data_IF_676552374465
#
_entry.id   IF_676552374465
#
_cell.length_a   1.000
_cell.length_b   1.000
_cell.length_c   1.000
_cell.angle_alpha   90.00
_cell.angle_beta   90.00
_cell.angle_gamma   90.00
#
_symmetry.space_group_name_H-M   'P 1'
#
loop_
_entity.id
_entity.type
_entity.pdbx_description
1 polymer ?
#
# COMPACT_ATOMS: atom_id res chain seq x y z
N UNK A 1 -8.63 26.65 -0.44
CA UNK A 1 -8.73 25.75 -1.38
C UNK A 1 -7.58 24.76 -1.08
N UNK A 2 -8.31 23.53 -0.44
CA UNK A 2 -7.07 22.01 -0.30
C UNK A 2 -6.86 21.57 -1.75
N UNK A 3 -5.71 20.71 -1.99
CA UNK A 3 -4.95 20.48 -3.30
C UNK A 3 -6.58 19.36 -3.67
N UNK A 4 -7.04 18.37 -2.80
CA UNK A 4 -8.57 17.80 -2.88
C UNK A 4 -9.05 18.65 -3.85
N UNK A 5 -9.92 19.75 -3.46
CA UNK A 5 -10.68 20.67 -4.21
C UNK A 5 -10.50 20.93 -5.14
N UNK A 6 -9.31 21.31 -5.79
CA UNK A 6 -8.34 21.80 -6.68
C UNK A 6 -8.47 20.72 -7.81
N UNK A 7 -8.44 19.47 -7.32
CA UNK A 7 -8.36 18.22 -8.40
C UNK A 7 -9.87 17.61 -8.58
N UNK A 8 -10.80 17.82 -7.33
CA UNK A 8 -12.17 17.60 -7.87
C UNK A 8 -12.86 18.13 -8.79
N UNK A 9 -12.24 19.83 -8.84
CA UNK A 9 -13.12 20.78 -9.61
C UNK A 9 -12.41 20.41 -11.40
N UNK A 10 -11.28 20.04 -11.10
CA UNK A 10 -10.90 19.64 -12.76
C UNK A 10 -11.41 18.39 -13.19
N UNK A 11 -11.90 17.98 -12.39
CA UNK A 11 -12.05 16.38 -12.63
C UNK A 11 -13.81 16.54 -13.31
N UNK A 12 -14.61 17.44 -12.61
CA UNK A 12 -15.49 17.80 -13.19
C UNK A 12 -16.00 18.48 -14.77
N UNK A 13 -14.74 19.35 -14.30
CA UNK A 13 -14.14 20.22 -15.90
C UNK A 13 -14.43 19.45 -16.68
N UNK A 14 -13.46 18.40 -16.98
CA UNK A 14 -13.21 17.69 -17.83
C UNK A 14 -13.52 16.43 -18.11
N UNK A 15 -15.62 16.55 -17.28
CA UNK A 15 -15.96 14.66 -17.41
C UNK A 15 -16.65 14.96 -18.52
N UNK A 16 -16.79 16.17 -19.32
CA UNK A 16 -17.68 15.70 -20.89
C UNK A 16 -16.56 15.73 -22.08
N UNK A 17 -15.11 15.90 -21.66
CA UNK A 17 -13.98 15.50 -22.89
C UNK A 17 -13.36 13.83 -22.42
N UNK A 18 -13.86 13.11 -21.04
CA UNK A 18 -13.84 11.92 -20.93
C UNK A 18 -14.83 10.69 -21.35
N UNK A 19 -16.61 11.62 -21.17
CA UNK A 19 -17.28 11.15 -21.76
C UNK A 19 -17.26 10.88 -23.30
N UNK A 20 -16.74 11.88 -24.12
CA UNK A 20 -16.37 11.53 -25.13
C UNK A 20 -15.16 10.39 -25.79
N UNK A 21 -14.11 10.41 -25.00
CA UNK A 21 -12.72 9.70 -25.29
C UNK A 21 -13.43 8.12 -24.80
N UNK A 22 -14.42 7.87 -23.84
CA UNK A 22 -15.11 6.15 -23.86
C UNK A 22 -16.16 6.13 -24.99
N UNK A 23 -16.51 6.99 -25.54
CA UNK A 23 -17.21 6.80 -27.09
C UNK A 23 -18.13 6.66 -26.43
N UNK A 24 -18.53 7.48 -25.42
CA UNK A 24 -20.19 7.04 -24.87
C UNK A 24 -20.94 5.78 -23.84
N UNK A 25 -19.80 4.72 -24.17
CA UNK A 25 -20.02 3.61 -23.32
C UNK A 25 -20.08 4.52 -21.71
N UNK A 26 -19.27 5.31 -21.43
CA UNK A 26 -19.22 5.73 -19.60
C UNK A 26 -20.24 6.55 -19.99
N UNK A 27 -21.01 6.57 -18.53
CA UNK A 27 -22.54 6.90 -18.26
C UNK A 27 -22.16 8.44 -16.95
N UNK A 28 -22.83 8.86 -16.76
CA UNK A 28 -23.14 10.24 -15.59
C UNK A 28 -21.61 9.39 -14.92
N UNK A 29 -21.13 10.43 -13.91
CA UNK A 29 -19.75 10.41 -13.07
C UNK A 29 -20.22 11.02 -11.59
N UNK A 30 -20.75 10.22 -10.56
CA UNK A 30 -20.76 10.55 -9.22
C UNK A 30 -19.33 10.91 -8.38
N UNK A 31 -18.71 12.38 -8.63
CA UNK A 31 -17.42 12.72 -7.98
C UNK A 31 -17.46 12.97 -6.77
N UNK A 32 -16.73 11.92 -5.70
CA UNK A 32 -16.55 11.90 -4.68
C UNK A 32 -15.49 12.16 -4.31
N UNK A 33 -15.46 12.66 -2.45
CA UNK A 33 -13.85 13.05 -1.78
C UNK A 33 -13.74 11.69 -0.53
N UNK A 34 -13.11 10.92 -1.10
CA UNK A 34 -12.81 10.36 0.15
C UNK A 34 -12.18 11.08 1.28
N UNK A 35 -12.61 10.55 2.86
CA UNK A 35 -12.64 11.57 3.97
C UNK A 35 -10.24 10.96 4.72
N UNK A 36 -10.28 10.44 3.57
CA UNK A 36 -8.46 9.51 3.72
C UNK A 36 -7.84 10.32 2.48
N UNK A 37 -8.38 11.21 1.87
CA UNK A 37 -7.80 11.67 0.44
C UNK A 37 -7.01 12.60 0.55
N UNK A 38 -5.48 12.59 0.83
CA UNK A 38 -4.41 13.45 0.97
C UNK A 38 -4.13 14.39 0.03
N UNK A 39 -4.58 14.61 -1.30
CA UNK A 39 -4.46 14.40 -2.54
C UNK A 39 -4.56 13.07 -3.74
N UNK A 40 -4.28 13.57 -5.17
CA UNK A 40 -3.96 12.35 -5.98
C UNK A 40 -5.07 12.55 -6.95
N UNK A 41 -5.58 11.47 -7.43
CA UNK A 41 -6.61 11.50 -8.58
C UNK A 41 -8.23 11.79 -7.71
N UNK A 42 -8.88 12.80 -8.51
CA UNK A 42 -10.08 12.86 -8.37
C UNK A 42 -10.89 11.34 -8.48
N UNK A 43 -11.71 11.18 -7.97
CA UNK A 43 -12.64 9.55 -8.30
C UNK A 43 -13.66 10.16 -7.87
N UNK A 44 -14.74 9.25 -9.08
CA UNK A 44 -16.03 8.84 -9.37
C UNK A 44 -16.18 7.60 -9.70
N UNK A 45 -17.57 7.14 -9.26
CA UNK A 45 -18.28 6.16 -9.60
C UNK A 45 -19.41 6.33 -10.80
N UNK A 46 -19.40 5.76 -11.71
CA UNK A 46 -20.07 5.37 -12.94
C UNK A 46 -20.32 4.20 -13.24
N UNK A 47 -21.49 4.37 -14.54
CA UNK A 47 -21.54 2.85 -15.04
C UNK A 47 -21.00 3.09 -16.38
N UNK A 48 -20.40 1.68 -16.63
CA UNK A 48 -20.02 1.26 -17.92
C UNK A 48 -21.03 0.15 -18.87
N UNK A 49 -21.37 0.79 -19.87
CA UNK A 49 -21.77 0.29 -20.92
C UNK A 49 -21.56 -0.79 -22.08
N UNK A 50 -21.19 -1.86 -22.62
CA UNK A 50 -19.90 -2.37 -23.36
C UNK A 50 -20.69 -2.62 -24.88
N UNK A 51 -19.83 -1.98 -26.01
CA UNK A 51 -20.59 -1.76 -26.98
C UNK A 51 -20.92 -3.35 -27.54
N UNK A 52 -20.82 -4.57 -27.09
CA UNK A 52 -21.50 -5.74 -27.20
C UNK A 52 -22.35 -6.17 -26.12
N UNK A 53 -22.71 -5.15 -25.28
CA UNK A 53 -24.17 -5.59 -24.17
C UNK A 53 -24.45 -4.28 -24.03
N UNK A 54 -26.20 -4.70 -23.60
CA UNK A 54 -26.79 -3.76 -23.36
C UNK A 54 -26.76 -3.38 -21.57
N UNK A 55 -26.12 -4.57 -20.64
CA UNK A 55 -25.86 -4.07 -19.61
C UNK A 55 -24.69 -3.32 -18.66
N UNK A 56 -25.41 -2.45 -17.81
CA UNK A 56 -24.36 -1.54 -18.04
C UNK A 56 -23.69 -2.50 -15.90
N UNK A 57 -22.65 -2.11 -15.83
CA UNK A 57 -21.71 -2.66 -15.40
C UNK A 57 -20.93 -1.62 -14.33
N UNK A 58 -20.76 -1.52 -13.24
CA UNK A 58 -20.66 -0.30 -12.23
C UNK A 58 -19.13 -0.16 -12.19
N UNK A 59 -18.35 0.81 -12.33
CA UNK A 59 -16.85 0.98 -12.11
C UNK A 59 -16.89 2.48 -11.59
N UNK A 60 -15.24 2.49 -11.94
CA UNK A 60 -14.36 3.49 -10.82
C UNK A 60 -14.01 4.27 -12.09
N UNK A 61 -13.86 5.79 -12.05
CA UNK A 61 -12.88 6.58 -12.63
C UNK A 61 -11.94 7.25 -12.03
N UNK A 62 -10.85 7.14 -12.48
CA UNK A 62 -9.92 8.10 -11.60
C UNK A 62 -8.99 9.06 -12.57
N UNK A 63 -9.37 10.52 -12.18
CA UNK A 63 -8.64 11.66 -13.58
C UNK A 63 -8.13 12.95 -12.38
N UNK A 64 -6.71 13.76 -12.49
CA UNK A 64 -5.73 12.80 -13.26
C UNK A 64 -4.91 11.47 -12.23
N UNK A 65 -4.98 10.62 -13.02
CA UNK A 65 -3.72 9.21 -12.39
C UNK A 65 -2.48 9.69 -12.17
N UNK A 66 -1.86 9.66 -11.40
CA UNK A 66 -0.59 9.42 -11.14
C UNK A 66 0.54 8.58 -12.14
N UNK A 67 1.74 8.76 -12.85
CA UNK A 67 2.28 7.80 -14.03
C UNK A 67 2.36 6.35 -13.32
N UNK A 68 3.09 6.25 -12.39
CA UNK A 68 3.08 5.24 -11.43
C UNK A 68 1.94 4.12 -11.42
N UNK A 69 0.61 4.93 -11.03
CA UNK A 69 -0.70 4.01 -10.88
C UNK A 69 -0.91 4.34 -12.22
N UNK A 70 -0.82 4.69 -12.88
CA UNK A 70 -1.33 4.75 -14.39
C UNK A 70 -0.62 3.41 -15.09
N UNK A 71 0.80 3.20 -14.86
CA UNK A 71 1.61 2.37 -15.72
C UNK A 71 1.69 0.77 -15.04
N UNK A 72 1.28 0.91 -13.66
CA UNK A 72 0.92 -0.25 -12.85
C UNK A 72 -0.18 -1.25 -13.29
N UNK A 73 -1.68 -0.34 -12.87
CA UNK A 73 -2.59 -0.67 -13.48
C UNK A 73 -2.81 -1.02 -14.96
N UNK A 74 -2.41 -0.48 -16.12
CA UNK A 74 -2.58 -0.75 -16.99
C UNK A 74 -1.70 -2.13 -17.53
N UNK A 75 -0.42 -2.27 -17.14
CA UNK A 75 0.59 -3.65 -17.13
C UNK A 75 -0.36 -4.38 -16.55
N UNK A 76 -0.42 -4.78 -15.52
CA UNK A 76 -1.15 -5.66 -14.84
C UNK A 76 -2.90 -5.98 -14.73
N UNK A 77 -3.68 -5.04 -14.84
CA UNK A 77 -4.70 -5.65 -15.20
C UNK A 77 -5.66 -4.83 -16.20
N UNK A 78 -4.60 -4.13 -17.18
CA UNK A 78 -5.02 -3.61 -18.68
C UNK A 78 -5.96 -4.80 -19.58
N UNK A 79 -6.81 -4.22 -20.48
CA UNK A 79 -7.62 -5.17 -21.34
C UNK A 79 -6.68 -6.76 -22.26
N UNK A 80 -5.58 -6.15 -22.81
CA UNK A 80 -4.52 -7.13 -22.97
C UNK A 80 -3.74 -7.96 -22.33
N UNK A 81 -3.87 -8.10 -21.20
CA UNK A 81 -3.94 -8.89 -19.69
C UNK A 81 -4.83 -9.87 -19.33
N UNK A 82 -6.25 -9.09 -19.50
CA UNK A 82 -7.57 -10.03 -19.32
C UNK A 82 -7.66 -10.89 -20.31
N UNK A 83 -7.53 -10.66 -21.49
CA UNK A 83 -6.99 -12.10 -22.54
C UNK A 83 -6.25 -13.07 -22.55
N UNK A 84 -5.02 -12.45 -22.22
CA UNK A 84 -3.88 -13.35 -22.12
C UNK A 84 -4.02 -14.76 -20.78
N UNK A 85 -4.37 -14.45 -19.64
CA UNK A 85 -5.02 -15.17 -18.39
C UNK A 85 -6.44 -15.61 -17.76
N UNK A 86 -6.15 -16.65 -17.59
CA UNK A 86 -7.25 -17.38 -17.08
C UNK A 86 -7.65 -16.71 -15.39
N UNK A 87 -6.40 -16.12 -15.12
CA UNK A 87 -6.64 -15.90 -13.50
C UNK A 87 -6.97 -14.45 -13.20
N UNK A 88 -8.07 -14.34 -12.42
CA UNK A 88 -8.13 -13.18 -11.70
C UNK A 88 -7.29 -11.96 -11.37
N UNK A 89 -6.68 -11.10 -12.28
CA UNK A 89 -5.74 -10.28 -11.57
C UNK A 89 -5.74 -9.98 -10.18
N UNK A 90 -4.38 -9.38 -9.50
CA UNK A 90 -4.69 -8.89 -7.83
C UNK A 90 -4.97 -7.48 -7.70
N UNK A 91 -5.62 -7.03 -8.93
CA UNK A 91 -5.66 -5.71 -8.99
C UNK A 91 -7.37 -5.07 -9.68
N UNK A 92 -7.86 -4.18 -9.70
CA UNK A 92 -9.17 -3.95 -10.40
C UNK A 92 -8.56 -3.96 -11.88
N UNK A 93 -9.98 -4.44 -12.67
CA UNK A 93 -9.60 -4.74 -13.88
C UNK A 93 -9.85 -3.26 -14.65
N UNK A 94 -9.21 -3.05 -15.13
CA UNK A 94 -9.13 -2.11 -16.34
C UNK A 94 -9.82 -1.64 -17.32
N UNK A 95 -10.95 -1.13 -17.83
CA UNK A 95 -11.83 -1.43 -18.51
C UNK A 95 -11.05 -0.19 -19.95
N UNK A 96 -10.63 0.93 -19.87
CA UNK A 96 -10.52 1.71 -20.09
C UNK A 96 -9.49 2.94 -19.83
N UNK A 97 -8.40 3.27 -20.80
CA UNK A 97 -7.12 4.71 -20.38
C UNK A 97 -6.98 4.88 -20.95
N UNK A 98 -6.46 6.37 -20.88
CA UNK A 98 -5.55 6.84 -21.87
C UNK A 98 -4.32 8.02 -20.61
N UNK A 99 -3.33 8.25 -21.82
CA UNK A 99 -2.61 9.66 -20.89
C UNK A 99 -2.92 10.71 -21.41
N UNK A 100 -3.99 10.60 -22.01
CA UNK A 100 -4.54 12.56 -22.64
C UNK A 100 -5.75 12.47 -22.69
N UNK A 101 -6.24 13.78 -22.31
CA UNK A 101 -7.45 14.06 -21.78
C UNK A 101 -7.69 15.13 -22.71
N UNK A 102 -8.88 15.37 -23.60
CA UNK A 102 -9.10 17.01 -24.28
C UNK A 102 -8.10 17.96 -24.44
N UNK A 103 -7.12 16.84 -24.84
CA UNK A 103 -5.43 18.07 -25.63
C UNK A 103 -4.61 17.84 -24.38
N UNK A 104 -5.22 17.51 -23.12
CA UNK A 104 -4.08 17.75 -22.44
C UNK A 104 -3.42 16.70 -21.82
N UNK A 105 -2.00 16.71 -21.29
CA UNK A 105 -1.07 15.20 -20.95
C UNK A 105 -1.75 14.89 -19.81
N UNK A 106 -2.62 14.31 -19.19
CA UNK A 106 -3.55 13.72 -18.22
C UNK A 106 -4.22 12.55 -18.40
N UNK A 107 -3.29 11.53 -17.64
CA UNK A 107 -3.89 10.27 -17.60
C UNK A 107 -4.75 10.18 -17.06
N UNK A 108 -5.71 9.41 -17.26
CA UNK A 108 -7.21 8.28 -16.89
C UNK A 108 -7.17 6.78 -16.66
N UNK A 109 -8.23 6.78 -15.78
CA UNK A 109 -8.61 5.51 -16.14
C UNK A 109 -9.92 5.43 -15.58
N UNK A 110 -10.34 3.87 -16.15
CA UNK A 110 -11.81 3.20 -15.55
C UNK A 110 -11.16 2.08 -15.36
N UNK A 111 -12.18 1.49 -14.30
CA UNK A 111 -11.74 0.32 -13.59
C UNK A 111 -12.90 -0.42 -13.26
N UNK A 112 -12.98 -1.85 -12.87
CA UNK A 112 -13.96 -2.37 -12.41
C UNK A 112 -14.43 -2.01 -10.69
N UNK A 113 -15.54 -1.33 -10.65
CA UNK A 113 -16.03 -1.04 -8.96
C UNK A 113 -16.04 -2.32 -8.15
N UNK A 114 -14.48 -2.35 -7.23
CA UNK A 114 -15.14 -3.39 -6.02
C UNK A 114 -16.30 -3.16 -5.24
N UNK A 115 -16.29 -4.30 -4.34
CA UNK A 115 -16.87 -4.17 -3.18
C UNK A 115 -16.52 -2.95 -1.88
N UNK A 116 -16.93 -3.73 -1.03
CA UNK A 116 -16.13 -2.56 0.68
C UNK A 116 -14.69 -3.20 0.50
N UNK A 117 -13.74 -1.81 0.98
CA UNK A 117 -12.11 -2.33 1.31
C UNK A 117 -12.19 -3.26 3.01
N UNK A 118 -11.07 -3.87 3.05
CA UNK A 118 -11.03 -5.02 4.38
C UNK A 118 -11.58 -3.39 5.40
N UNK A 119 -12.49 -3.79 6.58
CA UNK A 119 -12.58 -3.18 7.62
C UNK A 119 -11.42 -4.15 9.36
N UNK A 120 -10.96 -3.21 9.43
CA UNK A 120 -10.02 -3.72 10.70
C UNK A 120 -10.89 -4.33 11.94
N UNK A 121 -11.87 -4.17 12.06
CA UNK A 121 -12.65 -4.39 13.34
C UNK A 121 -13.70 -5.23 12.41
N UNK A 122 -13.44 -5.74 11.86
CA UNK A 122 -14.65 -6.97 10.97
C UNK A 122 -13.96 -8.14 10.16
N UNK A 123 -12.43 -7.93 10.42
CA UNK A 123 -11.45 -8.73 9.76
C UNK A 123 -11.48 -10.36 10.41
N UNK A 124 -11.63 -11.12 9.38
CA UNK A 124 -11.16 -12.66 10.26
C UNK A 124 -10.00 -13.12 9.89
N UNK A 125 -9.59 -14.45 9.98
CA UNK A 125 -8.61 -14.88 10.04
C UNK A 125 -8.43 -15.16 8.70
N UNK A 126 -9.22 -16.07 7.90
CA UNK A 126 -9.62 -15.65 6.61
C UNK A 126 -9.25 -14.62 5.33
N UNK A 127 -9.96 -13.35 5.90
CA UNK A 127 -9.59 -11.96 5.22
C UNK A 127 -7.92 -11.60 5.70
N UNK A 128 -7.40 -12.39 6.28
CA UNK A 128 -6.19 -12.00 6.78
C UNK A 128 -4.86 -12.70 5.95
N UNK A 129 -5.68 -13.91 5.53
CA UNK A 129 -4.66 -15.26 4.39
C UNK A 129 -4.93 -14.32 3.35
N UNK A 130 -5.95 -14.59 2.84
CA UNK A 130 -7.06 -13.63 1.44
C UNK A 130 -5.78 -12.42 0.88
N UNK A 131 -6.08 -11.39 1.73
CA UNK A 131 -4.99 -10.59 2.02
C UNK A 131 -3.17 -10.90 1.67
N UNK A 132 -3.00 -11.64 2.04
CA UNK A 132 -1.69 -12.10 2.34
C UNK A 132 -1.63 -12.94 0.68
N UNK A 133 -2.39 -13.69 0.71
CA UNK A 133 -2.28 -14.11 -0.53
C UNK A 133 -2.21 -13.16 -2.35
N UNK A 134 -2.94 -12.29 -2.05
CA UNK A 134 -2.68 -11.19 -3.05
C UNK A 134 -2.11 -10.60 -2.93
N UNK A 135 -1.25 -10.06 -1.89
CA UNK A 135 0.17 -9.50 -1.95
C UNK A 135 1.42 -10.15 -2.99
N UNK A 136 1.26 -11.94 -2.45
CA UNK A 136 1.68 -12.56 -3.42
C UNK A 136 1.92 -12.81 -4.08
N UNK A 137 0.54 -13.08 -4.95
CA UNK A 137 -0.05 -12.84 -6.16
C UNK A 137 0.41 -11.32 -6.86
N UNK A 138 0.24 -10.41 -6.70
CA UNK A 138 0.95 -9.05 -7.48
C UNK A 138 2.36 -8.97 -6.72
N UNK A 139 2.91 -9.63 -6.36
CA UNK A 139 4.26 -9.87 -6.30
C UNK A 139 5.29 -10.42 -7.47
N UNK A 140 4.33 -11.54 -7.47
CA UNK A 140 4.54 -12.96 -8.65
C UNK A 140 4.33 -11.68 -9.89
N UNK A 141 2.67 -11.39 -10.27
CA UNK A 141 2.31 -10.86 -11.44
C UNK A 141 2.87 -9.32 -12.06
N UNK A 142 3.79 -8.80 -10.78
CA UNK A 142 4.81 -7.02 -11.29
C UNK A 142 6.24 -7.80 -11.64
N UNK A 143 6.66 -9.16 -11.46
CA UNK A 143 7.89 -9.54 -11.74
C UNK A 143 7.98 -10.10 -12.80
N UNK A 144 6.57 -10.67 -13.59
CA UNK A 144 6.22 -11.05 -15.19
C UNK A 144 6.02 -10.24 -15.69
N UNK A 145 5.88 -8.92 -15.54
CA UNK A 145 5.16 -7.95 -16.60
C UNK A 145 6.96 -6.87 -16.57
N UNK A 146 7.38 -6.62 -15.58
CA UNK A 146 8.77 -5.87 -15.77
C UNK A 146 9.61 -6.63 -14.71
N UNK A 147 11.15 -6.66 -15.03
CA UNK A 147 11.95 -6.85 -14.36
C UNK A 147 11.90 -6.07 -13.06
N UNK A 148 12.27 -6.55 -12.22
CA UNK A 148 12.67 -5.16 -10.63
C UNK A 148 13.65 -4.75 -11.17
N UNK A 149 13.50 -3.53 -10.46
CA UNK A 149 13.84 -2.09 -11.05
C UNK A 149 15.60 -2.24 -10.16
N UNK A 150 15.89 -0.77 -10.58
CA UNK A 150 17.44 -0.97 -9.68
C UNK A 150 16.91 -0.44 -8.11
N UNK A 151 18.06 -0.77 -7.70
CA UNK A 151 17.48 -0.51 -5.57
C UNK A 151 17.55 0.44 -5.45
N UNK A 152 16.17 1.21 -5.00
CA UNK A 152 15.90 2.58 -4.47
C UNK A 152 16.91 3.22 -3.61
N UNK A 153 16.85 4.48 -3.62
CA UNK A 153 17.52 5.02 -2.77
C UNK A 153 17.80 4.80 -1.25
N UNK A 154 18.66 4.58 -0.36
CA UNK A 154 18.85 4.38 1.18
C UNK A 154 17.70 5.34 1.35
N UNK A 155 16.90 5.05 2.52
CA UNK A 155 15.83 5.97 3.63
C UNK A 155 16.79 6.47 4.32
N UNK A 156 16.64 7.56 4.88
CA UNK A 156 17.82 8.41 5.97
C UNK A 156 17.32 8.03 7.39
N UNK A 157 17.17 6.56 7.95
CA UNK A 157 17.25 6.34 8.75
C UNK A 157 17.87 7.08 10.48
N UNK A 158 19.19 7.29 9.84
CA UNK A 158 19.79 7.81 10.94
C UNK A 158 19.08 9.40 11.04
N UNK A 159 18.37 10.10 9.99
CA UNK A 159 18.16 11.24 10.13
C UNK A 159 16.88 11.48 11.04
N UNK A 160 15.92 10.05 10.16
CA UNK A 160 14.21 9.96 11.34
C UNK A 160 14.66 9.59 12.88
N UNK A 161 15.51 9.01 13.12
CA UNK A 161 15.47 8.57 14.27
C UNK A 161 16.75 9.77 15.40
N UNK A 162 17.22 10.51 14.67
CA UNK A 162 17.83 11.85 15.39
C UNK A 162 16.69 12.44 15.40
N UNK A 163 15.85 13.11 14.56
CA UNK A 163 14.27 13.46 14.42
C UNK A 163 13.51 13.09 15.67
N UNK A 164 13.12 11.44 15.54
CA UNK A 164 12.75 11.23 17.12
C UNK A 164 13.18 11.38 18.82
N UNK A 165 14.33 11.68 18.66
CA UNK A 165 15.18 11.53 20.11
C UNK A 165 15.57 13.06 20.22
N UNK A 166 15.15 14.40 19.01
CA UNK A 166 14.70 15.44 19.05
C UNK A 166 13.18 15.60 20.07
N UNK A 167 12.32 14.80 18.99
CA UNK A 167 10.73 15.15 19.85
C UNK A 167 10.98 14.67 20.94
N UNK A 168 11.42 13.40 21.60
CA UNK A 168 11.40 13.01 22.75
C UNK A 168 11.78 13.78 24.13
N UNK A 169 13.01 14.38 23.39
CA UNK A 169 14.28 15.57 24.38
C UNK A 169 13.06 16.46 24.29
N UNK A 170 12.84 17.30 23.72
CA UNK A 170 12.45 18.53 23.74
C UNK A 170 11.02 18.87 23.63
N UNK A 171 10.25 17.72 23.98
CA UNK A 171 9.05 17.40 24.63
C UNK A 171 8.34 18.51 23.19
N UNK A 172 8.43 18.20 21.70
CA UNK A 172 7.75 18.72 21.24
C UNK A 172 6.52 18.08 20.89
N UNK A 173 6.32 16.86 21.36
CA UNK A 173 4.88 16.29 21.18
C UNK A 173 4.93 15.64 22.48
N UNK A 174 3.35 15.63 23.20
CA UNK A 174 3.36 14.50 24.54
C UNK A 174 3.15 13.39 24.14
N UNK A 175 4.40 12.00 24.17
CA UNK A 175 4.27 10.97 23.86
C UNK A 175 4.34 10.00 25.03
N UNK A 176 3.60 9.04 25.33
CA UNK A 176 3.77 8.06 26.28
C UNK A 176 5.07 7.55 26.69
N UNK A 177 5.56 7.59 28.04
CA UNK A 177 6.79 6.61 28.40
C UNK A 177 8.32 7.35 27.73
N UNK A 178 7.94 8.55 27.78
CA UNK A 178 9.23 9.51 27.02
C UNK A 178 10.61 8.50 27.63
N UNK A 179 11.06 8.26 28.93
CA UNK A 179 11.97 7.70 29.56
C UNK A 179 12.02 6.60 29.27
N UNK A 180 11.69 6.33 28.72
CA UNK A 180 11.96 4.70 28.15
C UNK A 180 12.14 4.39 27.15
N UNK A 181 11.30 5.59 25.91
CA UNK A 181 11.79 5.95 24.63
C UNK A 181 13.14 6.57 24.72
N UNK A 182 13.95 7.43 25.39
CA UNK A 182 14.85 7.65 25.83
C UNK A 182 16.09 6.83 25.64
N UNK A 183 15.82 6.07 26.46
CA UNK A 183 16.95 4.65 26.56
C UNK A 183 16.51 3.61 25.44
N UNK A 184 15.41 3.54 24.96
CA UNK A 184 15.32 2.90 23.61
C UNK A 184 16.16 3.38 22.39
N UNK A 185 15.88 4.51 22.35
CA UNK A 185 16.49 5.70 21.20
C UNK A 185 18.03 5.40 21.49
N UNK A 186 18.52 5.47 22.70
CA UNK A 186 19.82 5.62 22.71
C UNK A 186 20.55 4.37 22.71
N UNK A 187 19.67 3.50 22.61
CA UNK A 187 20.13 2.08 22.43
C UNK A 187 20.54 1.79 20.91
N UNK A 188 19.28 2.14 20.00
CA UNK A 188 19.30 2.04 18.88
C UNK A 188 19.88 2.33 18.04
N UNK A 189 20.68 4.28 18.51
CA UNK A 189 21.34 4.73 17.74
C UNK A 189 22.89 4.12 17.89
N UNK A 190 23.32 3.12 18.70
CA UNK A 190 24.43 2.64 18.77
C UNK A 190 24.35 1.93 17.88
N UNK A 191 23.46 0.96 17.57
CA UNK A 191 22.89 0.05 16.58
C UNK A 191 23.09 0.51 15.29
N UNK A 192 21.98 1.50 14.99
CA UNK A 192 22.14 2.10 14.05
C UNK A 192 22.62 1.78 12.53
N UNK A 193 24.20 1.66 12.57
CA UNK A 193 24.71 1.70 11.50
C UNK A 193 25.42 0.47 11.02
N UNK A 194 25.22 -0.18 11.72
CA UNK A 194 24.99 -2.36 11.53
C UNK A 194 23.64 -2.11 10.91
N UNK A 195 22.66 -1.58 11.66
CA UNK A 195 21.03 -2.23 10.69
C UNK A 195 20.67 -1.67 9.80
N UNK A 196 21.47 -0.41 9.13
CA UNK A 196 21.27 0.32 8.12
C UNK A 196 22.02 -0.60 7.02
N UNK A 197 22.92 -0.63 7.68
CA UNK A 197 24.18 -1.59 6.96
C UNK A 197 23.38 -3.10 6.04
N UNK A 198 22.76 -3.28 7.44
CA UNK A 198 22.43 -5.10 6.79
C UNK A 198 21.05 -4.78 6.47
N UNK A 199 20.58 -3.51 6.62
CA UNK A 199 18.84 -3.25 5.56
C UNK A 199 19.17 -2.54 4.51
N UNK A 200 20.29 -1.75 4.41
CA UNK A 200 20.35 -1.83 3.42
C UNK A 200 21.51 -2.60 2.08
N UNK A 201 22.33 -3.75 2.35
CA UNK A 201 22.38 -4.99 1.70
C UNK A 201 21.44 -5.88 1.50
N UNK A 202 20.15 -5.82 1.79
CA UNK A 202 18.87 -6.69 1.85
C UNK A 202 18.63 -6.72 -0.08
N UNK A 203 18.61 -8.14 -0.35
CA UNK A 203 18.18 -8.51 -1.64
C UNK A 203 16.73 -7.26 -1.94
N UNK A 204 17.26 -6.86 -3.28
CA UNK A 204 15.95 -6.57 -4.07
C UNK A 204 15.42 -7.53 -5.33
N UNK A 205 14.68 -7.80 -4.88
CA UNK A 205 13.97 -9.13 -6.17
C UNK A 205 12.40 -8.95 -5.96
N UNK A 206 11.58 -7.83 -5.19
CA UNK A 206 10.78 -7.57 -5.74
C UNK A 206 9.87 -6.07 -6.11
N UNK A 207 9.02 -6.05 -6.77
CA UNK A 207 8.20 -5.33 -6.69
C UNK A 207 6.75 -4.99 -5.51
N UNK A 208 7.24 -4.25 -4.68
CA UNK A 208 6.54 -3.86 -3.57
C UNK A 208 5.42 -3.04 -3.77
N UNK A 209 4.04 -3.07 -3.50
CA UNK A 209 2.97 -2.18 -3.23
C UNK A 209 3.68 -1.11 -2.67
N UNK A 210 4.12 -1.10 -1.15
CA UNK A 210 4.45 -0.02 -1.14
C UNK A 210 3.59 0.31 0.21
N UNK A 211 2.28 0.31 0.25
CA UNK A 211 1.26 1.01 0.76
C UNK A 211 0.06 -0.45 1.10
N UNK A 212 0.67 -1.25 1.95
CA UNK A 212 -0.51 -2.36 2.34
C UNK A 212 -1.07 -2.25 3.33
N UNK A 213 -2.00 -1.68 3.38
CA UNK A 213 -3.10 -1.66 4.24
C UNK A 213 -4.33 -2.27 4.11
N UNK A 214 -5.36 -2.05 4.95
CA UNK A 214 -6.87 -3.26 5.10
C UNK A 214 -7.48 -1.49 4.28
N UNK A 215 -7.46 -0.12 4.22
CA UNK A 215 -8.42 0.51 3.03
C UNK A 215 -8.05 -0.14 1.58
N UNK A 216 -6.64 0.07 1.28
CA UNK A 216 -6.11 -0.16 -0.32
C UNK A 216 -6.23 -2.21 -0.39
N UNK A 217 -7.19 -2.84 0.36
CA UNK A 217 -7.86 -4.14 0.01
C UNK A 217 -8.88 -4.09 0.07
N UNK A 218 -9.60 -4.62 -1.19
CA UNK A 218 -10.92 -4.97 -1.16
C UNK A 218 -11.82 -5.80 -1.96
N UNK A 219 -13.21 -6.43 -1.55
CA UNK A 219 -13.58 -7.46 -2.12
C UNK A 219 -13.99 -7.12 -3.72
N UNK A 220 -13.93 -8.32 -4.35
CA UNK A 220 -14.41 -7.95 -5.93
C UNK A 220 -16.23 -8.57 -5.80
N UNK A 221 -16.66 -8.86 -4.91
CA UNK A 221 -17.90 -9.14 -4.82
C UNK A 221 -18.40 -9.03 -2.99
N UNK A 222 -19.58 -9.08 -2.98
CA UNK A 222 -20.48 -8.89 -1.64
C UNK A 222 -20.33 -10.11 -1.04
N UNK A 223 -19.77 -11.66 -1.29
CA UNK A 223 -20.52 -12.39 -0.55
C UNK A 223 -18.89 -13.52 -0.46
N UNK A 224 -17.78 -12.74 -1.39
CA UNK A 224 -16.29 -13.22 -1.85
C UNK A 224 -15.38 -12.43 -0.42
N UNK A 225 -15.28 -13.66 0.19
CA UNK A 225 -14.08 -13.42 1.26
C UNK A 225 -12.66 -13.60 0.65
N UNK A 226 -12.82 -14.61 -0.43
CA UNK A 226 -11.25 -14.95 -0.95
C UNK A 226 -10.92 -14.15 -2.30
N UNK A 227 -11.55 -13.89 -2.89
CA UNK A 227 -11.17 -13.11 -4.16
C UNK A 227 -11.08 -11.69 -3.88
N UNK A 228 -9.72 -11.23 -3.36
CA UNK A 228 -9.67 -9.80 -3.29
C UNK A 228 -8.28 -9.12 -4.26
N UNK A 229 -8.78 -7.61 -4.65
CA UNK A 229 -8.12 -7.01 -5.08
C UNK A 229 -7.39 -5.56 -4.38
N UNK A 230 -5.95 -5.44 -4.71
CA UNK A 230 -5.08 -4.29 -4.53
C UNK A 230 -5.49 -3.16 -4.74
N UNK A 231 -5.79 -1.76 -4.22
CA UNK A 231 -6.17 -0.78 -4.53
C UNK A 231 -4.75 0.78 -4.82
N UNK A 232 -4.70 1.57 -5.41
CA UNK A 232 -3.47 2.74 -4.53
C UNK A 232 -2.18 2.08 -5.07
N UNK A 233 -1.90 1.93 -6.47
CA UNK A 233 -0.37 1.60 -6.80
C UNK A 233 0.53 3.02 -7.11
N UNK A 234 0.40 4.24 -6.28
CA UNK A 234 1.18 5.21 -6.71
C UNK A 234 2.13 5.01 -5.76
N UNK A 235 2.29 4.15 -4.64
CA UNK A 235 3.61 3.92 -3.68
C UNK A 235 4.53 2.82 -4.66
N UNK A 236 4.33 1.89 -5.40
CA UNK A 236 4.76 0.84 -5.73
C UNK A 236 6.29 0.85 -6.53
N UNK A 237 7.00 0.45 -5.73
CA UNK A 237 8.47 0.42 -5.69
C UNK A 237 9.27 -0.75 -5.77
N UNK A 238 10.83 -1.08 -6.16
CA UNK A 238 11.69 -2.08 -5.98
C UNK A 238 11.94 -2.20 -4.78
N UNK A 239 11.97 -3.45 -3.99
CA UNK A 239 12.38 -3.81 -2.43
C UNK A 239 12.35 -5.14 -2.41
N UNK A 240 12.25 -5.51 -0.64
CA UNK A 240 11.95 -6.45 -0.56
C UNK A 240 10.78 -6.49 0.14
N UNK A 241 10.18 -7.87 -0.07
CA UNK A 241 8.75 -8.32 -0.33
C UNK A 241 8.18 -8.11 1.46
N UNK A 242 9.65 -8.31 2.45
CA UNK A 242 9.34 -8.31 3.80
C UNK A 242 8.65 -7.04 3.94
N UNK A 243 8.65 -5.72 3.38
CA UNK A 243 8.53 -4.38 3.37
C UNK A 243 7.05 -4.34 3.27
N UNK A 244 6.00 -5.08 2.25
CA UNK A 244 5.05 -5.26 2.65
C UNK A 244 4.37 -5.90 3.47
N UNK A 245 4.93 -6.78 3.66
CA UNK A 245 4.43 -7.61 4.70
C UNK A 245 4.45 -7.04 6.36
N UNK A 246 5.30 -6.24 6.63
CA UNK A 246 5.80 -5.27 7.89
C UNK A 246 4.71 -4.14 7.94
N UNK A 247 4.56 -3.65 6.41
CA UNK A 247 3.43 -2.56 6.17
C UNK A 247 2.02 -3.05 6.95
N UNK A 248 1.53 -4.08 6.70
CA UNK A 248 0.28 -4.74 6.88
C UNK A 248 0.52 -5.03 8.62
N UNK A 249 1.34 -5.71 9.09
CA UNK A 249 1.62 -5.87 10.49
C UNK A 249 1.78 -4.78 11.33
N UNK A 250 2.25 -3.59 11.02
CA UNK A 250 2.40 -2.42 11.88
C UNK A 250 1.00 -1.75 12.15
N UNK A 251 -0.27 -2.24 11.45
CA UNK A 251 -1.35 -1.53 11.79
C UNK A 251 -1.62 -2.06 12.94
N UNK A 252 -1.52 -3.27 13.29
CA UNK A 252 -2.00 -3.98 14.15
C UNK A 252 -1.07 -4.18 15.51
N UNK A 253 -0.05 -3.55 15.98
CA UNK A 253 1.05 -3.64 17.00
C UNK A 253 0.31 -3.02 17.95
N UNK A 254 -1.53 -2.13 17.84
CA UNK A 254 -1.47 -1.27 19.12
C UNK A 254 -2.97 -2.74 19.81
N UNK A 255 -3.20 -3.20 18.58
CA UNK A 255 -4.32 -4.59 18.85
C UNK A 255 -4.31 -5.81 17.86
N UNK A 256 -2.69 -6.24 18.64
CA UNK A 256 -2.42 -7.86 17.83
C UNK A 256 -3.56 -8.91 17.73
N UNK A 257 -4.39 -8.32 18.91
CA UNK A 257 -5.44 -9.88 18.98
C UNK A 257 -6.39 -9.87 17.73
N UNK A 258 -6.15 -8.97 17.10
CA UNK A 258 -7.32 -8.46 15.86
C UNK A 258 -6.39 -8.84 14.35
N UNK A 259 -5.33 -9.29 14.98
CA UNK A 259 -4.46 -10.40 13.50
C UNK A 259 -4.99 -12.01 13.57
N UNK A 260 -5.70 -12.43 14.71
CA UNK A 260 -6.57 -13.65 14.92
C UNK A 260 -5.56 -14.88 14.84
N UNK A 261 -4.07 -14.49 15.89
CA UNK A 261 -3.05 -15.03 15.31
C UNK A 261 -2.17 -15.59 13.75
N UNK A 262 -2.61 -14.98 12.93
CA UNK A 262 -2.10 -14.69 12.01
C UNK A 262 -0.63 -14.02 11.79
N UNK A 263 0.38 -14.13 11.65
CA UNK A 263 1.56 -13.93 11.62
C UNK A 263 2.02 -13.68 10.35
N UNK A 264 1.52 -12.21 10.13
CA UNK A 264 1.39 -11.62 8.40
C UNK A 264 2.96 -11.82 7.64
N UNK A 265 4.10 -11.95 8.26
CA UNK A 265 5.64 -11.96 7.59
C UNK A 265 4.97 -13.47 7.14
N UNK A 266 5.33 -14.44 8.23
CA UNK A 266 5.27 -16.13 7.65
C UNK A 266 4.13 -16.33 7.32
N UNK A 267 3.28 -15.84 7.03
CA UNK A 267 1.71 -16.26 6.30
C UNK A 267 2.17 -15.76 4.42
N UNK A 268 2.89 -14.48 4.55
CA UNK A 268 2.71 -13.83 3.16
C UNK A 268 4.21 -14.93 2.41
N UNK A 269 5.30 -15.92 3.27
CA UNK A 269 6.20 -16.07 3.32
C UNK A 269 5.52 -17.25 2.57
N UNK A 270 4.59 -18.22 2.90
CA UNK A 270 3.91 -19.16 3.01
C UNK A 270 3.56 -19.27 1.57
N UNK A 271 2.81 -17.66 1.60
CA UNK A 271 1.58 -17.82 0.04
C UNK A 271 2.93 -17.79 -1.17
N UNK A 272 3.92 -16.37 -1.20
CA UNK A 272 5.22 -16.65 -2.02
C UNK A 272 5.95 -17.81 -2.22
N UNK A 273 6.23 -18.86 -1.57
CA UNK A 273 6.70 -20.08 -1.63
C UNK A 273 5.59 -20.90 -2.56
N UNK A 274 4.33 -21.04 -1.92
CA UNK A 274 3.42 -21.81 -2.88
C UNK A 274 3.33 -20.79 -4.50
N UNK A 275 3.59 -19.98 -4.86
CA UNK A 275 4.21 -19.73 -6.14
C UNK A 275 5.32 -19.38 -6.59
N UNK A 276 6.48 -20.64 -5.89
CA UNK A 276 7.42 -20.70 -6.58
C UNK A 276 8.53 -19.44 -6.44
N UNK A 277 8.24 -18.30 -5.79
CA UNK A 277 8.85 -17.21 -5.29
C UNK A 277 9.65 -17.08 -4.16
N UNK A 278 10.76 -16.91 -4.58
CA UNK A 278 12.21 -17.08 -3.22
C UNK A 278 12.10 -16.01 -2.12
N UNK A 279 12.44 -16.41 -1.06
CA UNK A 279 12.07 -15.52 0.16
C UNK A 279 13.39 -15.16 0.81
N UNK A 280 14.30 -15.58 0.21
CA UNK A 280 15.62 -15.37 0.85
C UNK A 280 15.90 -16.21 2.44
N UNK A 281 16.98 -16.71 2.26
CA UNK A 281 17.05 -17.57 4.10
C UNK A 281 16.97 -16.72 5.37
N UNK A 282 17.73 -15.49 5.21
CA UNK A 282 17.36 -14.51 5.89
C UNK A 282 16.70 -13.49 6.66
N UNK A 283 15.58 -14.21 6.08
CA UNK A 283 14.47 -12.87 6.02
C UNK A 283 13.70 -12.45 7.20
N UNK A 284 13.59 -13.28 8.28
CA UNK A 284 13.64 -13.35 9.71
C UNK A 284 14.27 -12.78 10.75
N UNK A 285 15.93 -12.25 10.24
CA UNK A 285 16.48 -11.51 10.81
C UNK A 285 16.21 -10.34 10.46
N UNK A 286 16.29 -9.71 8.76
CA UNK A 286 16.10 -8.95 8.10
C UNK A 286 14.56 -7.83 8.83
N UNK A 287 13.45 -8.90 8.82
CA UNK A 287 12.01 -8.21 8.99
C UNK A 287 12.62 -7.96 10.83
N UNK A 288 13.42 -8.48 11.52
CA UNK A 288 13.79 -8.25 12.98
C UNK A 288 14.52 -6.47 12.69
N UNK A 289 15.49 -6.66 11.89
CA UNK A 289 15.96 -5.29 10.99
C UNK A 289 14.93 -3.86 11.08
N UNK A 290 14.44 -4.58 10.16
CA UNK A 290 12.79 -3.42 9.68
C UNK A 290 12.06 -2.97 10.72
N UNK A 291 11.51 -4.01 11.50
CA UNK A 291 11.04 -3.92 12.67
C UNK A 291 11.13 -2.76 13.71
N UNK A 292 12.96 -2.62 13.70
CA UNK A 292 13.29 -1.90 14.55
C UNK A 292 13.44 -0.71 14.21
N UNK A 293 13.71 -0.38 12.76
CA UNK A 293 14.22 0.57 12.58
C UNK A 293 12.67 1.47 12.16
N UNK A 294 12.05 1.16 12.24
CA UNK A 294 10.62 1.58 11.76
C UNK A 294 10.28 1.65 13.18
N UNK A 295 10.22 0.97 13.91
CA UNK A 295 9.39 1.43 15.89
C UNK A 295 10.09 2.66 15.93
N UNK A 296 11.66 2.89 15.62
CA UNK A 296 12.55 3.69 16.15
C UNK A 296 12.20 5.06 15.77
N UNK A 297 11.68 5.12 14.87
CA UNK A 297 11.11 6.52 13.68
C UNK A 297 9.67 6.90 14.08
N UNK A 298 8.91 5.97 15.35
CA UNK A 298 7.63 6.36 15.58
C UNK A 298 7.49 7.64 16.12
N UNK A 299 8.26 8.05 17.24
CA UNK A 299 8.25 9.29 17.26
C UNK A 299 8.00 10.46 16.65
N UNK A 300 8.90 10.35 15.33
CA UNK A 300 9.35 11.64 15.10
C UNK A 300 7.98 11.68 13.74
N UNK A 301 7.30 11.14 13.51
CA UNK A 301 5.87 10.82 12.62
C UNK A 301 4.88 10.66 13.87
N UNK A 302 4.80 10.90 15.17
CA UNK A 302 3.81 10.65 16.28
C UNK A 302 2.45 11.82 16.15
N UNK A 303 3.27 12.87 15.55
CA UNK A 303 2.06 13.81 15.48
C UNK A 303 1.43 14.32 14.13
N UNK A 304 1.80 13.25 12.97
CA UNK A 304 0.81 13.51 11.81
C UNK A 304 0.04 12.02 12.51
N UNK A 305 0.18 10.86 11.86
CA UNK A 305 0.02 9.53 12.10
C UNK A 305 -0.26 9.12 13.44
N UNK A 306 0.57 8.99 14.66
CA UNK A 306 0.12 8.77 15.58
C UNK A 306 -0.81 8.50 16.81
N UNK A 307 -1.28 7.28 17.35
CA UNK A 307 -2.10 6.92 18.43
C UNK A 307 -1.19 6.57 19.35
N UNK A 308 -1.40 7.01 20.63
CA UNK A 308 -1.20 6.29 22.55
C UNK A 308 -0.79 4.91 22.41
N UNK A 309 -1.63 4.32 21.96
CA UNK A 309 -1.59 3.02 21.83
C UNK A 309 -0.76 2.33 20.82
N UNK A 310 -0.71 2.94 19.77
CA UNK A 310 0.65 2.47 18.47
C UNK A 310 1.90 2.68 18.89
N UNK A 311 2.17 4.16 19.95
CA UNK A 311 3.86 4.56 20.23
C UNK A 311 3.70 3.50 21.51
N UNK A 312 3.11 3.25 22.30
CA UNK A 312 3.31 2.46 23.46
C UNK A 312 3.61 0.77 22.59
N UNK A 313 3.14 0.22 21.74
CA UNK A 313 3.34 -0.89 20.81
C UNK A 313 4.57 -1.12 20.31
N UNK A 314 5.06 0.35 19.27
CA UNK A 314 5.98 0.16 18.44
C UNK A 314 7.56 0.56 19.88
N UNK A 315 6.91 1.34 20.76
CA UNK A 315 8.38 1.07 22.06
C UNK A 315 8.55 -0.48 22.74
N UNK A 316 7.33 -1.03 22.51
CA UNK A 316 7.74 -2.71 23.08
C UNK A 316 8.48 -3.44 21.77
N UNK A 317 8.25 -3.27 20.84
CA UNK A 317 9.31 -3.88 19.97
C UNK A 317 10.66 -3.17 19.76
N UNK A 318 10.60 -1.99 20.36
CA UNK A 318 11.61 -1.33 20.26
C UNK A 318 12.68 -1.97 21.34
N UNK A 319 12.06 -1.95 22.62
CA UNK A 319 13.02 -2.62 23.42
C UNK A 319 13.22 -3.67 23.37
N UNK A 320 12.58 -4.59 22.93
CA UNK A 320 12.21 -6.21 22.43
C UNK A 320 14.11 -6.64 21.72
N UNK A 321 13.76 -5.67 20.53
CA UNK A 321 14.62 -5.79 19.37
C UNK A 321 16.40 -5.53 19.58
N UNK A 322 16.28 -3.83 20.37
CA UNK A 322 17.68 -3.80 20.32
C UNK A 322 18.47 -4.35 21.69
N UNK A 323 17.35 -5.64 22.08
CA UNK A 323 18.06 -6.67 23.14
C UNK A 323 18.19 -7.51 22.41
N UNK A 324 17.48 -8.21 21.19
CA UNK A 324 17.60 -9.14 20.35
C UNK A 324 19.02 -8.92 19.33
N UNK A 325 18.76 -7.56 18.44
CA UNK A 325 20.02 -7.47 17.80
C UNK A 325 21.35 -6.78 18.15
N UNK A 326 21.68 -6.87 19.98
CA UNK A 326 22.69 -6.39 20.39
C UNK A 326 23.88 -7.04 20.74
#
# INVERSE_FOLDING_TARGET
>A
MTQGESTHDLAVALEPALREACRGSLGDIEWFITAAQRGGAATGASNWTPADSDQPQPVIVKLPVGPAEFAWNTALAGPDRAHASAETPPLPRVIASHTELGGYDLAWIVVERLGPALAPAELTKEDLRAALEVVARFHRDAAEVRPVGPRPQPRDWAGLVDRSRRVIRDRLVHIPDDQRWNEALRKLTKLLPTLTRTWDARPIETWCHGDVHCANIMRRGPDDHEDLALIDLGLVHAGSWIEDALYLERQFWAHPDALHGVKPLQTLARARKALGLDNGEDYAHLAHVRRLLVAGCVPALYADEGSPAYAKAALGWAEKLVKQLA
#
